data_IF_604445261800
#
_entry.id   IF_604445261800
#
_cell.length_a   1.000
_cell.length_b   1.000
_cell.length_c   1.000
_cell.angle_alpha   90.00
_cell.angle_beta   90.00
_cell.angle_gamma   90.00
#
_symmetry.space_group_name_H-M   'P 1'
#
loop_
_entity.id
_entity.type
_entity.pdbx_description
1 polymer ?
#
# COMPACT_ATOMS: atom_id res chain seq x y z
N UNK A 1 -70.85 -38.80 -8.50
CA UNK A 1 -70.03 -39.87 -8.78
C UNK A 1 -68.79 -39.49 -7.67
N UNK A 2 -67.93 -40.48 -6.90
CA UNK A 2 -67.12 -40.59 -6.36
C UNK A 2 -65.60 -41.19 -7.67
N UNK A 3 -64.82 -40.63 -7.58
CA UNK A 3 -63.37 -41.18 -7.94
C UNK A 3 -61.93 -40.19 -8.16
N UNK A 4 -61.50 -39.85 -6.70
CA UNK A 4 -60.54 -40.32 -6.44
C UNK A 4 -59.43 -40.89 -7.43
N UNK A 5 -58.12 -39.90 -7.22
CA UNK A 5 -56.74 -40.00 -7.46
C UNK A 5 -55.55 -39.07 -6.43
N UNK A 6 -54.92 -39.52 -5.92
CA UNK A 6 -53.75 -39.00 -5.14
C UNK A 6 -52.72 -38.50 -6.34
N UNK A 7 -51.76 -37.40 -5.56
CA UNK A 7 -51.12 -37.17 -5.90
C UNK A 7 -49.47 -37.77 -6.25
N UNK A 8 -48.71 -37.21 -7.15
CA UNK A 8 -47.13 -38.28 -7.71
C UNK A 8 -46.25 -36.82 -6.61
N UNK A 9 -46.24 -36.69 -5.46
CA UNK A 9 -45.58 -35.28 -5.35
C UNK A 9 -44.06 -36.30 -4.61
N UNK A 10 -43.02 -36.04 -5.58
CA UNK A 10 -41.57 -36.27 -5.50
C UNK A 10 -40.85 -35.75 -4.00
N UNK A 11 -41.02 -36.06 -2.88
CA UNK A 11 -40.24 -35.25 -2.35
C UNK A 11 -38.66 -35.59 -2.10
N UNK A 12 -37.91 -34.73 -2.39
CA UNK A 12 -36.80 -34.90 -2.58
C UNK A 12 -36.53 -34.69 -1.37
N UNK A 13 -35.61 -35.31 0.10
CA UNK A 13 -35.31 -35.24 1.46
C UNK A 13 -33.83 -35.11 1.04
N UNK A 14 -33.61 -33.78 0.72
CA UNK A 14 -32.21 -33.31 1.18
C UNK A 14 -31.92 -32.97 2.50
N UNK A 15 -30.75 -33.90 3.17
CA UNK A 15 -30.54 -34.02 4.42
C UNK A 15 -30.06 -32.61 5.20
N UNK A 16 -30.74 -32.05 5.81
CA UNK A 16 -30.37 -30.60 6.29
C UNK A 16 -29.46 -31.23 7.34
N UNK A 17 -28.24 -31.03 6.85
CA UNK A 17 -27.06 -30.94 7.84
C UNK A 17 -27.66 -29.29 8.95
N UNK A 18 -28.39 -30.01 9.70
CA UNK A 18 -28.27 -28.59 10.76
C UNK A 18 -26.71 -28.05 11.07
N UNK A 19 -26.36 -26.76 10.54
CA UNK A 19 -25.39 -25.76 10.66
C UNK A 19 -25.02 -26.12 12.11
N UNK A 20 -23.59 -26.50 12.62
CA UNK A 20 -23.18 -26.26 13.92
C UNK A 20 -23.14 -24.98 14.54
N UNK A 21 -23.62 -25.07 15.42
CA UNK A 21 -23.22 -22.98 15.85
C UNK A 21 -21.80 -22.89 15.38
N UNK A 22 -21.74 -21.72 15.30
CA UNK A 22 -20.53 -21.12 14.88
C UNK A 22 -19.79 -20.91 16.17
N UNK A 23 -18.17 -21.53 15.96
CA UNK A 23 -17.49 -21.31 17.76
C UNK A 23 -17.73 -19.88 17.22
N UNK A 24 -17.08 -18.92 18.26
CA UNK A 24 -16.85 -17.66 18.61
C UNK A 24 -15.69 -16.98 18.25
N UNK A 25 -14.21 -17.49 17.55
CA UNK A 25 -13.73 -17.76 16.40
C UNK A 25 -14.30 -17.58 15.07
N UNK A 26 -15.61 -18.23 14.62
CA UNK A 26 -15.87 -17.31 12.99
C UNK A 26 -16.48 -16.22 12.99
N UNK A 27 -17.04 -15.39 14.60
CA UNK A 27 -17.57 -14.37 14.51
C UNK A 27 -16.78 -12.95 14.72
N UNK A 28 -14.80 -13.26 14.84
CA UNK A 28 -14.22 -11.94 14.30
C UNK A 28 -14.63 -11.48 13.08
N UNK A 29 -15.71 -10.66 12.52
CA UNK A 29 -15.58 -9.78 11.47
C UNK A 29 -14.00 -9.07 11.58
N UNK A 30 -13.16 -9.22 10.96
CA UNK A 30 -11.94 -8.48 10.91
C UNK A 30 -12.31 -6.95 10.39
N UNK A 31 -12.00 -6.06 11.29
CA UNK A 31 -12.45 -5.02 11.63
C UNK A 31 -11.12 -4.47 10.36
N UNK A 32 -11.59 -3.66 9.24
CA UNK A 32 -10.69 -3.78 7.98
C UNK A 32 -9.94 -2.42 8.68
N UNK A 33 -8.85 -2.15 8.62
CA UNK A 33 -8.04 -1.20 9.42
C UNK A 33 -8.24 0.23 8.33
N UNK A 34 -8.80 1.26 9.23
CA UNK A 34 -8.73 2.07 8.74
C UNK A 34 -7.92 3.54 8.30
N UNK A 35 -7.09 3.11 7.17
CA UNK A 35 -6.03 4.14 7.16
C UNK A 35 -6.18 4.97 5.99
N UNK A 36 -5.09 6.46 6.32
CA UNK A 36 -5.55 7.82 5.92
C UNK A 36 -4.47 8.22 5.16
N UNK A 37 -4.25 8.95 3.89
CA UNK A 37 -2.93 9.50 3.38
C UNK A 37 -3.57 10.68 3.19
N UNK A 38 -2.38 11.82 3.77
CA UNK A 38 -2.37 13.04 3.22
C UNK A 38 -1.17 13.06 2.01
N UNK A 39 -1.90 13.93 0.99
CA UNK A 39 -1.09 14.47 -0.27
C UNK A 39 -0.56 15.79 0.11
N UNK A 40 -0.91 16.50 0.82
CA UNK A 40 -0.60 18.14 1.21
C UNK A 40 0.28 18.19 2.40
N UNK A 41 0.66 19.68 2.42
CA UNK A 41 1.72 19.81 3.53
C UNK A 41 1.17 19.67 4.67
N UNK A 42 1.70 18.75 5.97
CA UNK A 42 0.82 18.67 7.21
C UNK A 42 1.07 19.87 8.04
N UNK A 43 2.02 20.64 7.30
CA UNK A 43 2.05 22.16 8.66
C UNK A 43 0.85 22.73 8.10
N UNK A 44 0.16 22.96 6.96
CA UNK A 44 -0.85 23.76 6.88
C UNK A 44 -2.11 23.62 7.56
N UNK A 45 -2.16 24.87 7.94
CA UNK A 45 -3.32 25.03 9.35
C UNK A 45 -4.33 24.04 9.55
N UNK A 46 -4.88 24.35 8.25
CA UNK A 46 -6.40 23.03 8.06
C UNK A 46 -5.89 21.44 7.73
N UNK A 47 -4.50 21.27 7.31
CA UNK A 47 -4.27 19.64 7.46
C UNK A 47 -3.97 19.66 8.41
N UNK A 48 -3.07 20.26 9.27
CA UNK A 48 -2.70 20.08 10.83
C UNK A 48 -3.80 20.01 11.56
N UNK A 49 -4.72 20.67 11.59
CA UNK A 49 -6.45 20.36 12.23
C UNK A 49 -6.73 19.46 11.80
N UNK A 50 -7.16 19.09 10.80
CA UNK A 50 -7.81 17.38 10.33
C UNK A 50 -6.90 16.26 11.03
N UNK A 51 -5.22 16.45 10.62
CA UNK A 51 -4.76 15.60 11.04
C UNK A 51 -5.34 14.93 12.81
N UNK A 52 -4.85 15.98 13.62
CA UNK A 52 -5.18 15.61 14.92
C UNK A 52 -6.75 15.45 14.87
N UNK A 53 -8.09 16.25 14.35
CA UNK A 53 -9.42 16.00 14.86
C UNK A 53 -9.23 14.46 14.51
N UNK A 54 -8.54 13.60 13.66
CA UNK A 54 -8.81 12.03 13.21
C UNK A 54 -8.18 11.26 14.07
N UNK A 55 -7.64 11.64 15.35
CA UNK A 55 -6.49 10.91 16.60
C UNK A 55 -7.99 9.70 16.56
N UNK A 56 -7.88 8.46 16.90
CA UNK A 56 -8.65 7.39 17.58
C UNK A 56 -9.42 6.98 16.52
N UNK A 57 -9.48 7.69 15.56
CA UNK A 57 -10.71 7.33 14.51
C UNK A 57 -10.12 6.08 12.93
N UNK A 58 -8.79 7.17 13.15
CA UNK A 58 -8.40 6.03 11.88
C UNK A 58 -7.12 4.96 12.61
N UNK A 59 -6.42 4.18 12.25
CA UNK A 59 -5.72 2.96 12.89
C UNK A 59 -4.28 3.66 12.10
N UNK A 60 -4.14 3.99 11.23
CA UNK A 60 -3.14 4.73 10.31
C UNK A 60 -2.58 5.73 9.82
N UNK A 61 -1.74 6.46 10.16
CA UNK A 61 -1.54 7.57 9.47
C UNK A 61 -0.38 7.87 8.32
N UNK A 62 -0.72 7.80 6.86
CA UNK A 62 0.44 8.10 6.10
C UNK A 62 0.47 9.45 5.11
N UNK A 63 1.60 10.24 5.23
CA UNK A 63 1.70 11.60 4.92
C UNK A 63 2.96 11.71 3.65
N UNK A 64 2.63 12.55 2.76
CA UNK A 64 3.69 12.97 1.77
C UNK A 64 5.14 13.66 2.09
N UNK A 65 5.68 12.46 2.62
CA UNK A 65 7.29 13.33 2.85
C UNK A 65 7.62 14.15 2.11
N UNK A 66 7.76 13.51 0.45
CA UNK A 66 8.66 13.75 -0.65
C UNK A 66 7.37 13.70 -1.84
N UNK A 67 8.01 14.50 -3.03
CA UNK A 67 7.49 14.97 -4.24
C UNK A 67 9.08 15.02 -5.25
N UNK A 68 8.94 13.61 -5.68
CA UNK A 68 10.10 13.87 -6.80
C UNK A 68 9.66 13.69 -8.19
N UNK A 69 10.33 14.95 -8.89
CA UNK A 69 9.66 15.13 -10.51
C UNK A 69 10.98 15.13 -11.06
N UNK A 70 11.32 14.05 -12.37
CA UNK A 70 12.55 13.97 -13.30
C UNK A 70 11.85 15.60 -14.58
N UNK A 71 12.89 16.57 -14.47
CA UNK A 71 13.06 17.27 -15.62
C UNK A 71 13.80 16.92 -16.82
N UNK A 72 14.70 15.81 -17.31
CA UNK A 72 15.21 15.73 -18.25
C UNK A 72 16.63 15.14 -17.63
N UNK A 73 16.85 16.02 -16.29
CA UNK A 73 18.86 16.03 -15.96
C UNK A 73 18.75 15.18 -14.77
N UNK A 74 17.37 16.01 -13.85
CA UNK A 74 17.67 15.83 -12.51
C UNK A 74 16.47 15.40 -11.72
N UNK A 75 15.99 15.08 -10.59
CA UNK A 75 15.01 14.92 -9.72
C UNK A 75 15.02 16.86 -9.34
N UNK A 76 13.61 17.19 -9.49
CA UNK A 76 12.88 18.59 -8.69
C UNK A 76 12.68 17.91 -7.37
N UNK A 77 12.96 17.97 -6.45
CA UNK A 77 12.41 17.52 -5.01
C UNK A 77 11.63 18.49 -4.46
N UNK A 78 10.17 18.26 -3.72
CA UNK A 78 9.95 18.97 -2.86
C UNK A 78 9.47 18.16 -1.40
N UNK A 79 10.21 18.35 -0.19
CA UNK A 79 10.02 17.85 0.94
C UNK A 79 9.60 18.51 1.63
N UNK A 80 8.07 18.69 2.03
CA UNK A 80 7.07 19.19 3.15
C UNK A 80 7.30 18.70 4.28
N UNK A 81 8.48 17.51 4.58
CA UNK A 81 8.48 16.71 5.74
C UNK A 81 10.23 17.14 6.27
N UNK A 82 9.86 17.39 7.24
CA UNK A 82 11.18 17.93 8.36
C UNK A 82 11.92 17.20 9.86
N UNK A 83 10.26 16.43 10.04
CA UNK A 83 10.22 15.85 11.45
C UNK A 83 8.67 15.72 11.43
N UNK A 84 8.12 14.51 12.07
CA UNK A 84 6.97 13.75 11.89
C UNK A 84 5.79 14.12 12.84
N UNK A 85 5.04 14.60 11.42
CA UNK A 85 3.41 15.07 11.68
C UNK A 85 2.99 14.63 12.89
N UNK A 86 2.89 13.34 13.26
CA UNK A 86 2.52 12.33 14.15
C UNK A 86 3.29 11.12 15.11
N UNK A 87 3.20 11.23 15.94
CA UNK A 87 3.90 9.55 16.51
C UNK A 87 3.41 8.04 15.70
N UNK A 88 3.88 7.39 15.34
CA UNK A 88 3.73 6.30 14.42
C UNK A 88 3.31 6.55 12.66
N UNK A 89 3.49 7.47 13.09
CA UNK A 89 2.85 7.61 11.22
C UNK A 89 3.62 7.32 10.10
N UNK A 90 3.61 6.72 8.80
CA UNK A 90 3.89 6.54 7.95
C UNK A 90 4.60 7.37 6.61
N UNK A 91 5.61 7.59 6.55
CA UNK A 91 5.59 8.57 5.19
C UNK A 91 5.71 7.94 3.76
N UNK A 92 5.16 8.77 2.82
CA UNK A 92 5.18 9.04 1.49
C UNK A 92 6.10 9.13 0.90
N UNK A 93 6.56 8.51 -0.23
CA UNK A 93 7.71 9.46 -0.69
C UNK A 93 7.08 9.44 -2.53
N UNK A 94 6.43 10.13 -3.07
CA UNK A 94 5.98 10.16 -4.26
C UNK A 94 6.77 10.25 -5.99
N UNK A 95 7.52 9.71 -6.56
CA UNK A 95 8.00 9.76 -7.90
C UNK A 95 7.04 9.63 -9.10
N UNK A 96 7.08 10.96 -9.17
CA UNK A 96 6.08 11.61 -10.35
C UNK A 96 6.63 10.54 -11.76
N UNK A 97 5.04 10.73 -12.91
CA UNK A 97 5.31 9.79 -13.84
C UNK A 97 6.27 9.93 -15.25
N UNK A 98 7.01 11.39 -14.96
CA UNK A 98 8.27 12.28 -15.67
C UNK A 98 9.40 11.23 -15.20
N UNK A 99 9.49 10.73 -14.21
CA UNK A 99 10.66 9.64 -14.03
C UNK A 99 10.40 8.11 -14.78
N UNK A 100 9.15 7.82 -15.74
CA UNK A 100 9.05 6.24 -16.03
C UNK A 100 10.16 6.21 -17.14
N UNK A 101 10.82 6.87 -17.54
CA UNK A 101 11.79 6.64 -18.42
C UNK A 101 13.75 6.57 -18.25
N UNK A 102 13.32 6.53 -16.91
CA UNK A 102 14.46 6.20 -15.84
C UNK A 102 15.03 5.19 -16.13
N UNK A 103 16.33 4.55 -16.60
CA UNK A 103 17.15 3.36 -16.18
C UNK A 103 16.86 2.73 -15.17
N UNK A 104 16.92 3.68 -13.83
CA UNK A 104 17.43 3.55 -12.91
C UNK A 104 18.81 3.01 -12.50
N UNK A 105 20.24 3.94 -12.81
CA UNK A 105 21.23 3.72 -12.89
C UNK A 105 21.12 3.83 -11.48
N UNK A 106 22.75 3.90 -10.73
CA UNK A 106 23.38 4.25 -9.55
C UNK A 106 23.18 5.78 -9.10
N UNK A 107 23.72 6.72 -10.34
CA UNK A 107 23.31 7.56 -10.49
C UNK A 107 21.91 8.50 -10.58
N UNK A 108 20.83 7.82 -10.97
CA UNK A 108 19.48 8.15 -11.23
C UNK A 108 19.11 8.11 -9.63
N UNK A 109 19.26 6.79 -9.14
CA UNK A 109 18.87 6.17 -7.74
C UNK A 109 19.52 7.11 -6.19
N UNK A 110 20.59 7.19 -6.56
CA UNK A 110 21.34 8.21 -5.79
C UNK A 110 20.23 9.02 -4.98
N UNK A 111 19.74 10.27 -5.34
CA UNK A 111 19.20 11.46 -5.23
C UNK A 111 18.14 11.31 -4.25
N UNK A 112 17.32 9.98 -5.05
CA UNK A 112 16.04 9.28 -4.19
C UNK A 112 16.56 8.64 -2.84
N UNK A 113 17.75 7.08 -3.18
CA UNK A 113 18.07 6.98 -1.76
C UNK A 113 18.50 7.78 -0.87
N UNK A 114 18.83 9.20 -0.97
CA UNK A 114 19.18 9.62 0.11
C UNK A 114 18.10 10.41 0.40
N UNK A 115 16.99 11.00 0.24
CA UNK A 115 16.03 11.04 0.80
C UNK A 115 15.15 10.13 1.68
N UNK A 116 15.69 8.57 1.41
CA UNK A 116 14.64 7.44 1.92
C UNK A 116 15.84 7.39 3.63
N UNK A 117 16.93 7.39 3.10
CA UNK A 117 17.88 7.42 4.40
C UNK A 117 17.75 8.73 5.56
N UNK A 118 17.00 9.64 4.40
CA UNK A 118 16.95 10.95 5.66
C UNK A 118 15.54 10.69 6.62
N UNK A 119 14.62 10.52 5.54
CA UNK A 119 13.56 9.96 6.25
C UNK A 119 13.40 8.80 7.28
N UNK A 120 14.19 7.42 6.74
CA UNK A 120 14.28 6.07 8.01
C UNK A 120 14.86 7.09 8.91
N UNK A 121 15.70 8.65 9.59
CA UNK A 121 16.20 8.50 10.57
C UNK A 121 14.89 9.72 11.58
N UNK A 122 14.03 9.90 10.86
CA UNK A 122 12.82 10.62 11.74
C UNK A 122 11.82 9.47 12.62
N UNK A 123 12.07 7.93 12.61
CA UNK A 123 11.34 7.48 13.09
C UNK A 123 9.94 6.74 12.58
N UNK A 124 10.08 6.65 11.18
CA UNK A 124 8.64 6.52 10.84
C UNK A 124 8.28 4.99 11.52
N UNK A 125 7.03 4.55 11.24
CA UNK A 125 6.47 3.69 11.43
C UNK A 125 6.71 2.36 10.15
N UNK A 126 7.01 3.18 8.95
CA UNK A 126 7.30 2.54 7.41
C UNK A 126 7.83 3.83 6.55
N UNK A 127 8.30 3.34 5.65
CA UNK A 127 8.13 4.56 4.45
C UNK A 127 7.76 3.70 3.15
N UNK A 128 7.04 4.39 2.48
CA UNK A 128 6.18 4.00 1.35
C UNK A 128 7.11 4.67 -0.19
N UNK A 129 7.39 4.00 -0.98
CA UNK A 129 7.55 4.36 -2.73
C UNK A 129 6.11 4.25 -3.22
N UNK A 130 6.03 5.44 -3.39
CA UNK A 130 4.80 5.79 -4.82
C UNK A 130 5.07 5.81 -5.55
N UNK A 131 5.44 5.06 -6.52
CA UNK A 131 5.52 5.78 -8.33
C UNK A 131 4.65 5.51 -8.97
N UNK A 132 4.38 6.59 -9.57
CA UNK A 132 3.58 6.84 -10.48
C UNK A 132 3.55 6.13 -12.05
N UNK A 133 2.72 5.35 -12.36
CA UNK A 133 3.12 4.83 -13.93
C UNK A 133 4.84 3.98 -14.18
N UNK A 134 5.29 2.75 -13.44
CA UNK A 134 6.46 2.84 -13.87
C UNK A 134 5.74 1.78 -15.15
N UNK A 135 6.31 2.26 -16.43
CA UNK A 135 5.97 1.95 -17.35
C UNK A 135 6.48 0.50 -17.35
N UNK A 136 5.66 -0.66 -18.47
CA UNK A 136 6.17 -2.28 -18.14
C UNK A 136 6.84 -2.70 -17.90
N UNK A 137 8.10 -2.45 -16.91
CA UNK A 137 9.64 -2.61 -17.08
C UNK A 137 9.69 -2.78 -15.43
N UNK A 138 8.94 -3.78 -15.04
CA UNK A 138 8.74 -4.32 -13.44
C UNK A 138 10.40 -4.73 -13.29
N UNK A 139 11.13 -4.96 -14.38
CA UNK A 139 12.59 -5.21 -13.70
C UNK A 139 13.10 -3.84 -13.15
N UNK A 140 13.12 -2.66 -13.67
CA UNK A 140 14.15 -1.70 -13.72
C UNK A 140 13.30 -0.88 -12.05
N UNK A 141 11.65 -1.01 -12.07
CA UNK A 141 11.55 -0.18 -10.65
C UNK A 141 11.60 -1.62 -9.64
N UNK A 142 12.62 -2.90 -9.87
CA UNK A 142 12.89 -4.05 -9.06
C UNK A 142 14.44 -3.38 -8.12
N UNK A 143 14.90 -2.69 -9.58
CA UNK A 143 16.27 -2.08 -8.99
C UNK A 143 16.03 -0.89 -8.32
N UNK A 144 15.55 0.01 -8.61
CA UNK A 144 15.35 1.28 -7.82
C UNK A 144 14.97 0.57 -6.00
N UNK A 145 13.82 -0.47 -6.05
CA UNK A 145 13.16 -0.64 -4.63
C UNK A 145 14.65 -1.48 -4.23
N UNK A 146 15.68 -2.28 -4.37
CA UNK A 146 16.13 -3.06 -3.69
C UNK A 146 17.11 -2.18 -3.23
N UNK A 147 17.49 -0.78 -3.51
CA UNK A 147 18.26 -0.28 -3.30
C UNK A 147 17.69 1.07 -2.58
N UNK A 148 16.74 1.41 -2.88
CA UNK A 148 15.88 1.86 -1.65
C UNK A 148 15.27 0.95 0.02
N UNK A 149 15.62 0.13 -0.38
CA UNK A 149 14.97 -0.90 0.89
C UNK A 149 17.03 -0.96 1.75
N UNK A 150 17.56 -0.79 1.14
CA UNK A 150 18.82 -0.42 1.48
C UNK A 150 19.36 0.54 2.56
N UNK A 151 18.67 1.83 2.04
CA UNK A 151 18.66 3.08 2.25
C UNK A 151 17.61 3.16 3.37
N UNK A 152 16.41 2.47 3.61
CA UNK A 152 15.19 3.18 4.20
C UNK A 152 15.81 2.28 5.11
N UNK A 153 16.67 1.18 5.73
CA UNK A 153 17.18 0.41 6.82
C UNK A 153 16.52 -0.68 7.11
N UNK A 154 15.30 -1.14 6.35
CA UNK A 154 14.52 -2.18 6.23
C UNK A 154 13.38 -1.81 6.33
N UNK A 155 12.87 -0.09 6.67
CA UNK A 155 11.61 0.29 7.28
C UNK A 155 10.78 0.43 5.78
N UNK A 156 11.43 0.03 4.47
CA UNK A 156 10.73 -0.09 3.18
C UNK A 156 9.23 -0.79 3.56
N UNK A 157 8.29 0.04 2.59
CA UNK A 157 7.13 -0.97 1.80
C UNK A 157 6.70 0.07 0.79
N UNK A 158 6.78 -0.80 -0.25
CA UNK A 158 6.81 -0.53 -1.38
C UNK A 158 5.25 -0.68 -2.24
N UNK A 159 4.70 0.64 -2.60
CA UNK A 159 3.16 1.06 -2.91
C UNK A 159 3.52 1.17 -4.07
N UNK A 160 2.50 0.23 -5.30
CA UNK A 160 2.73 0.30 -6.57
C UNK A 160 0.95 0.85 -6.95
N UNK A 161 1.01 2.09 -7.43
CA UNK A 161 -0.34 2.32 -7.93
C UNK A 161 0.06 2.07 -9.33
N UNK A 162 -0.66 1.25 -9.71
CA UNK A 162 -0.94 0.50 -11.31
C UNK A 162 -2.20 1.00 -11.73
N UNK A 163 -2.62 2.23 -12.75
CA UNK A 163 -3.71 2.73 -12.74
C UNK A 163 -3.80 1.84 -14.19
N UNK A 164 -3.08 1.16 -14.68
CA UNK A 164 -3.35 -0.24 -16.02
C UNK A 164 -2.31 -1.09 -16.20
N UNK A 165 -2.36 -2.14 -15.10
CA UNK A 165 -1.23 -3.14 -15.22
C UNK A 165 -2.47 -4.41 -16.37
N UNK A 166 -2.32 -4.75 -16.77
CA UNK A 166 -2.78 -6.00 -18.13
C UNK A 166 -2.73 -7.26 -16.45
N UNK A 167 -3.88 -8.11 -16.50
CA UNK A 167 -3.89 -9.13 -15.06
C UNK A 167 -2.58 -9.66 -15.06
N UNK A 168 -1.71 -10.42 -16.23
CA UNK A 168 -0.61 -11.34 -16.23
C UNK A 168 0.41 -10.71 -15.49
N UNK A 169 0.45 -9.29 -15.39
CA UNK A 169 1.52 -8.42 -14.71
C UNK A 169 1.71 -8.19 -13.61
N UNK A 170 0.30 -8.16 -13.32
CA UNK A 170 -0.10 -7.84 -11.72
C UNK A 170 -0.03 -9.13 -10.54
N UNK A 171 0.01 -10.55 -11.42
CA UNK A 171 0.02 -11.95 -11.50
C UNK A 171 1.73 -12.24 -11.08
N UNK A 172 2.68 -11.33 -11.93
CA UNK A 172 3.94 -11.62 -11.34
C UNK A 172 4.97 -10.72 -10.16
N UNK A 173 3.85 -9.84 -10.25
CA UNK A 173 4.53 -8.85 -9.07
C UNK A 173 3.79 -9.50 -7.92
N UNK A 174 2.61 -9.32 -7.92
CA UNK A 174 1.98 -10.13 -6.47
C UNK A 174 2.84 -11.71 -6.06
N UNK A 175 2.81 -12.51 -6.98
CA UNK A 175 4.14 -13.53 -6.69
C UNK A 175 4.93 -13.52 -6.38
N UNK A 176 5.91 -12.54 -6.78
CA UNK A 176 7.02 -11.90 -6.43
C UNK A 176 7.47 -11.67 -5.28
N UNK A 177 6.39 -10.58 -4.91
CA UNK A 177 6.22 -9.92 -3.50
C UNK A 177 5.12 -10.91 -2.04
N UNK A 178 4.74 -11.80 -2.58
CA UNK A 178 4.18 -13.08 -1.82
C UNK A 178 5.54 -14.08 -1.12
N UNK A 179 6.10 -14.16 -2.30
CA UNK A 179 7.69 -15.11 -2.32
C UNK A 179 8.51 -14.68 -1.06
N UNK A 180 8.29 -13.14 -0.74
CA UNK A 180 8.76 -12.42 0.08
C UNK A 180 8.24 -12.04 1.36
N UNK A 181 7.08 -12.91 1.69
CA UNK A 181 6.18 -13.01 2.72
C UNK A 181 7.26 -12.35 4.77
N UNK A 182 8.72 -13.07 4.22
CA UNK A 182 9.00 -12.30 4.79
C UNK A 182 9.39 -10.99 5.22
N UNK A 183 9.27 -10.06 4.43
CA UNK A 183 9.14 -8.64 4.15
C UNK A 183 7.94 -8.04 4.96
N UNK A 184 6.98 -8.37 4.92
CA UNK A 184 5.15 -8.37 5.41
C UNK A 184 5.49 -8.85 7.09
N UNK A 185 5.96 -9.24 7.56
CA UNK A 185 6.01 -9.64 8.65
C UNK A 185 6.84 -8.78 9.62
N UNK A 186 6.21 -7.97 10.58
CA UNK A 186 6.71 -7.10 11.19
C UNK A 186 7.70 -7.73 12.41
N UNK A 187 8.93 -7.45 12.91
CA UNK A 187 9.51 -7.87 13.85
C UNK A 187 8.15 -7.63 15.16
#
# INVERSE_FOLDING_TARGET
>A
MKWVLLPLLIVLTGCQKKPAPASPAAQAQAHLAVEAYVWQAPDRPGVAQAIEQSKGTIDRLHVRAAELKWNGIRFEIQQPVSSLPAPGCGLVVRIGASASQLEWTPEEIAPVAEIFSKLSKLGPSEIQCDYDCPQKRLGRYRVLLDALQGAAEALLRAIVVALDFGRAQLGKLAENLRDRRDLLRRP
#
